data_IF_686755233497
#
_entry.id   IF_686755233497
#
_cell.length_a   1.000
_cell.length_b   1.000
_cell.length_c   1.000
_cell.angle_alpha   90.00
_cell.angle_beta   90.00
_cell.angle_gamma   90.00
#
_symmetry.space_group_name_H-M   'P 1'
#
loop_
_entity.id
_entity.type
_entity.pdbx_description
1 polymer ?
#
# COMPACT_ATOMS: atom_id res chain seq x y z
N UNK A 1 -10.99 -2.06 0.58
CA UNK A 1 -11.49 -0.88 0.07
C UNK A 1 -12.18 -0.49 -0.87
N UNK A 2 -13.54 -0.95 -1.12
CA UNK A 2 -14.43 -0.50 -0.88
C UNK A 2 -15.12 0.54 -0.41
N UNK A 3 -15.00 0.85 1.18
CA UNK A 3 -15.54 1.01 1.75
C UNK A 3 -14.77 2.56 1.50
N UNK A 4 -13.26 2.31 1.70
CA UNK A 4 -12.08 3.39 1.82
C UNK A 4 -11.56 3.95 0.69
N UNK A 5 -12.06 3.27 -0.58
CA UNK A 5 -12.16 4.03 -1.93
C UNK A 5 -10.24 3.74 -2.46
N UNK A 6 -9.97 2.70 -1.46
CA UNK A 6 -8.45 2.26 -1.60
C UNK A 6 -8.21 0.98 -2.91
N UNK A 7 -7.32 1.06 -3.54
CA UNK A 7 -6.67 -0.06 -3.98
C UNK A 7 -5.69 -0.76 -3.19
N UNK A 8 -6.00 -2.34 -2.94
CA UNK A 8 -5.09 -3.06 -2.78
C UNK A 8 -3.57 -3.73 -3.04
N UNK A 9 -2.46 -3.07 -2.18
CA UNK A 9 -1.29 -3.68 -2.54
C UNK A 9 -1.57 -5.35 -2.05
N UNK A 10 -0.53 -6.15 -2.49
CA UNK A 10 -0.25 -7.17 -1.82
C UNK A 10 0.91 -8.10 -2.77
N UNK A 11 1.69 -8.90 -1.83
CA UNK A 11 2.33 -9.90 -2.28
C UNK A 11 1.79 -10.88 -3.64
N UNK A 12 2.41 -10.38 -4.80
CA UNK A 12 1.46 -11.40 -6.31
C UNK A 12 2.61 -12.42 -6.55
N UNK A 13 2.99 -12.66 -5.07
CA UNK A 13 3.86 -14.34 -5.19
C UNK A 13 2.93 -15.53 -5.18
N UNK A 14 1.59 -14.59 -4.50
CA UNK A 14 0.63 -15.52 -4.16
C UNK A 14 -0.93 -15.35 -5.16
N UNK A 15 -1.09 -16.76 -5.77
CA UNK A 15 -1.88 -16.44 -6.85
C UNK A 15 -3.32 -16.09 -6.98
N UNK A 16 -3.62 -16.84 -5.60
CA UNK A 16 -4.86 -16.94 -4.96
C UNK A 16 -5.64 -15.44 -4.71
N UNK A 17 -4.84 -14.54 -4.54
CA UNK A 17 -5.08 -13.53 -4.52
C UNK A 17 -5.80 -12.65 -5.28
N UNK A 18 -5.04 -12.75 -6.28
CA UNK A 18 -5.91 -12.10 -7.87
C UNK A 18 -7.20 -12.74 -8.35
N UNK A 19 -6.91 -14.29 -8.16
CA UNK A 19 -8.09 -14.62 -8.53
C UNK A 19 -9.16 -14.64 -7.81
N UNK A 20 -9.45 -14.66 -6.76
CA UNK A 20 -10.33 -14.13 -6.03
C UNK A 20 -10.64 -12.78 -6.12
N UNK A 21 -10.34 -11.81 -6.41
CA UNK A 21 -10.33 -10.38 -6.50
C UNK A 21 -11.04 -10.28 -8.29
N UNK A 22 -10.74 -11.47 -8.69
CA UNK A 22 -11.16 -11.22 -10.53
C UNK A 22 -12.67 -12.07 -10.03
N UNK A 23 -12.88 -13.36 -9.51
CA UNK A 23 -14.06 -14.25 -8.80
C UNK A 23 -14.93 -13.16 -8.18
N UNK A 24 -14.80 -11.98 -7.04
CA UNK A 24 -15.73 -11.62 -6.68
C UNK A 24 -16.03 -10.09 -6.95
N UNK A 25 -15.80 -10.04 -8.82
CA UNK A 25 -15.98 -8.79 -9.38
C UNK A 25 -14.97 -7.38 -8.84
N UNK A 26 -14.09 -7.53 -7.89
CA UNK A 26 -13.30 -6.64 -7.51
C UNK A 26 -11.74 -5.91 -8.34
N UNK A 27 -11.84 -6.44 -9.14
CA UNK A 27 -10.00 -6.09 -10.29
C UNK A 27 -10.35 -4.74 -10.31
N UNK A 28 -10.76 -4.12 -9.72
CA UNK A 28 -10.99 -2.79 -9.86
C UNK A 28 -10.02 -1.96 -8.43
N UNK A 29 -10.23 -2.46 -7.40
CA UNK A 29 -9.62 -2.22 -6.20
C UNK A 29 -7.97 -3.24 -6.41
N UNK A 30 -7.71 -3.84 -7.21
CA UNK A 30 -6.25 -4.82 -7.03
C UNK A 30 -5.31 -3.57 -7.91
N UNK A 31 -4.24 -3.44 -7.14
CA UNK A 31 -3.57 -2.49 -7.18
C UNK A 31 -2.62 -3.01 -8.34
N UNK A 32 -1.98 -2.17 -9.59
CA UNK A 32 -1.19 -2.47 -10.53
C UNK A 32 0.54 -2.72 -9.65
N UNK A 33 1.28 -3.10 -9.63
CA UNK A 33 3.00 -3.43 -9.13
C UNK A 33 3.25 -1.70 -9.34
N UNK A 34 3.77 -1.27 -7.84
CA UNK A 34 4.42 -0.25 -7.76
C UNK A 34 5.51 0.48 -8.87
N UNK A 35 5.58 1.37 -9.43
CA UNK A 35 6.54 1.81 -10.17
C UNK A 35 7.85 1.43 -9.93
N UNK A 36 7.80 2.12 -8.22
CA UNK A 36 8.68 2.23 -7.27
C UNK A 36 9.68 1.49 -7.43
N UNK A 37 8.90 0.13 -7.16
CA UNK A 37 9.39 -1.30 -7.52
C UNK A 37 9.69 -2.64 -8.37
N UNK A 38 9.98 -1.03 -9.72
CA UNK A 38 10.27 -1.88 -10.78
C UNK A 38 11.72 -1.72 -11.16
N UNK A 39 12.47 -2.27 -11.43
CA UNK A 39 14.19 -2.20 -11.89
C UNK A 39 14.00 -1.64 -13.04
N UNK A 40 14.38 -0.33 -12.53
CA UNK A 40 15.10 0.69 -14.06
C UNK A 40 15.55 -0.03 -14.99
N UNK A 41 16.48 -0.85 -14.81
CA UNK A 41 17.52 -1.76 -15.67
C UNK A 41 16.84 -2.76 -16.44
N UNK A 42 16.08 -3.37 -16.00
CA UNK A 42 15.30 -4.31 -16.53
C UNK A 42 14.36 -4.11 -17.53
N UNK A 43 14.42 -4.11 -19.05
CA UNK A 43 14.00 -3.69 -20.00
C UNK A 43 12.46 -4.16 -20.09
N UNK A 44 12.37 -5.69 -20.10
CA UNK A 44 10.74 -6.74 -20.40
C UNK A 44 10.39 -7.35 -18.91
N UNK A 45 10.21 -6.76 -18.07
CA UNK A 45 9.18 -7.24 -17.01
C UNK A 45 7.38 -6.79 -17.35
N UNK A 46 6.61 -8.28 -17.81
CA UNK A 46 5.13 -7.69 -17.49
C UNK A 46 5.13 -7.22 -16.55
N UNK A 47 4.28 -6.22 -16.48
CA UNK A 47 4.03 -5.42 -15.30
C UNK A 47 2.71 -5.94 -14.53
N UNK A 48 2.37 -6.84 -13.63
CA UNK A 48 1.33 -7.39 -12.76
C UNK A 48 1.13 -6.80 -12.06
N UNK A 49 0.14 -6.67 -11.36
CA UNK A 49 -0.70 -6.59 -10.28
C UNK A 49 0.39 -6.81 -8.61
N UNK A 50 0.43 -6.32 -7.92
CA UNK A 50 0.44 -6.24 -6.69
C UNK A 50 2.45 -6.42 -6.50
N UNK A 51 2.75 -6.70 -5.20
CA UNK A 51 4.59 -6.42 -5.24
C UNK A 51 4.90 -7.79 -5.25
N UNK A 52 5.81 -8.22 -5.89
CA UNK A 52 6.62 -9.38 -6.18
C UNK A 52 7.42 -9.37 -4.38
N UNK A 53 7.13 -10.98 -3.87
CA UNK A 53 8.21 -11.08 -2.62
C UNK A 53 9.23 -11.32 -3.05
N UNK A 54 9.50 -11.67 -4.07
CA UNK A 54 10.90 -12.73 -4.55
C UNK A 54 11.91 -11.69 -5.34
N UNK A 55 11.36 -10.86 -5.64
CA UNK A 55 12.38 -9.55 -6.00
C UNK A 55 12.97 -8.82 -5.57
N UNK A 56 14.87 -9.03 -5.61
CA UNK A 56 15.47 -8.67 -4.95
C UNK A 56 15.50 -7.24 -4.99
N UNK A 57 15.30 -6.70 -5.80
CA UNK A 57 14.96 -4.75 -6.17
C UNK A 57 13.57 -4.67 -5.63
N UNK A 58 12.67 -4.99 -5.41
CA UNK A 58 11.35 -4.71 -4.89
C UNK A 58 11.16 -5.04 -3.77
N UNK A 59 12.12 -6.13 -2.87
CA UNK A 59 12.63 -6.21 -1.40
C UNK A 59 13.24 -4.78 -1.03
N UNK A 60 14.25 -4.63 -1.86
CA UNK A 60 15.51 -3.73 -1.13
C UNK A 60 14.21 -2.16 -0.64
N UNK A 61 13.34 -2.26 -2.00
CA UNK A 61 12.74 -1.08 -2.04
C UNK A 61 11.58 -0.64 -0.92
N UNK A 62 10.80 -1.97 -0.57
CA UNK A 62 10.66 -2.14 0.59
C UNK A 62 10.76 -2.07 1.95
N UNK A 63 12.33 -2.62 1.76
CA UNK A 63 13.07 -2.19 3.18
C UNK A 63 12.83 -0.52 3.74
N UNK A 64 13.57 -0.02 2.74
CA UNK A 64 13.86 1.17 2.47
C UNK A 64 12.81 2.26 2.31
N UNK A 65 11.61 1.87 1.89
CA UNK A 65 10.81 2.89 2.36
C UNK A 65 10.05 2.47 3.88
N UNK A 66 10.10 1.35 4.55
CA UNK A 66 9.89 1.20 6.20
C UNK A 66 10.59 2.11 6.54
N UNK A 67 12.01 1.74 6.46
CA UNK A 67 13.22 2.61 6.99
C UNK A 67 12.93 4.24 7.04
N UNK A 68 12.58 4.17 5.73
CA UNK A 68 12.74 6.06 5.82
C UNK A 68 11.53 6.60 6.44
N UNK A 69 10.63 6.03 6.58
CA UNK A 69 8.93 6.58 7.16
C UNK A 69 8.83 6.17 8.68
N UNK A 70 9.60 5.25 8.96
CA UNK A 70 10.14 5.23 10.69
C UNK A 70 11.30 6.11 11.15
N UNK A 71 12.34 6.42 10.53
CA UNK A 71 13.37 7.29 10.91
C UNK A 71 12.28 8.88 10.68
N UNK A 72 11.54 9.11 9.66
CA UNK A 72 11.00 10.62 9.40
C UNK A 72 9.79 10.87 10.26
N UNK A 73 8.59 9.63 10.89
CA UNK A 73 7.55 9.58 11.35
C UNK A 73 7.16 8.39 11.96
N UNK A 74 7.96 8.03 13.02
CA UNK A 74 8.05 7.12 14.05
C UNK A 74 6.56 7.87 15.03
N UNK A 75 6.27 8.79 15.26
CA UNK A 75 5.62 9.76 15.91
C UNK A 75 4.31 9.31 15.56
N UNK A 76 3.63 8.76 14.12
CA UNK A 76 2.48 8.89 13.52
C UNK A 76 2.07 6.90 13.75
N UNK A 77 3.15 6.41 14.12
CA UNK A 77 2.81 4.93 14.66
C UNK A 77 2.14 4.34 16.00
N UNK A 78 1.32 4.05 15.62
CA UNK A 78 0.38 4.38 17.13
C UNK A 78 -0.22 2.72 17.29
N UNK A 79 0.02 1.80 16.51
CA UNK A 79 -0.58 0.56 16.69
C UNK A 79 0.96 -0.38 17.59
N UNK A 80 0.74 -0.95 18.62
CA UNK A 80 1.66 -1.18 19.68
C UNK A 80 2.21 -2.90 19.16
N UNK A 81 1.41 -3.62 18.65
CA UNK A 81 1.91 -4.66 17.82
C UNK A 81 2.96 -4.23 16.92
N UNK A 82 2.62 -3.03 15.60
CA UNK A 82 3.21 -2.88 14.53
C UNK A 82 4.76 -2.18 15.48
N UNK A 83 4.35 -1.43 16.09
CA UNK A 83 5.98 -0.88 16.43
C UNK A 83 6.95 -2.37 17.42
N UNK A 84 6.11 -3.13 18.10
CA UNK A 84 7.00 -4.30 18.72
C UNK A 84 7.65 -5.18 17.50
N UNK A 85 6.56 -5.50 15.83
CA UNK A 85 7.33 -5.94 14.88
C UNK A 85 8.15 -5.11 14.60
N UNK A 86 8.31 -4.23 14.26
CA UNK A 86 9.12 -2.86 13.66
C UNK A 86 10.65 -3.12 14.60
N UNK A 87 10.24 -3.15 15.96
CA UNK A 87 11.83 -3.29 16.86
C UNK A 87 12.56 -4.59 16.49
N UNK A 88 11.56 -5.60 16.23
CA UNK A 88 12.40 -6.87 16.30
C UNK A 88 12.56 -7.20 14.69
N UNK A 89 12.26 -6.16 13.63
CA UNK A 89 12.40 -6.60 12.43
C UNK A 89 13.86 -6.90 12.24
N UNK A 90 13.87 -7.58 11.16
CA UNK A 90 15.38 -8.42 10.24
C UNK A 90 14.62 -9.07 8.92
N UNK A 91 15.10 -8.32 8.18
CA UNK A 91 15.40 -8.39 6.70
C UNK A 91 15.26 -9.46 6.02
N UNK A 92 16.63 -10.45 6.93
CA UNK A 92 16.67 -11.21 6.28
C UNK A 92 15.87 -12.64 6.22
N UNK A 93 14.88 -12.42 7.74
CA UNK A 93 13.45 -12.72 8.07
C UNK A 93 12.19 -12.59 8.07
N UNK A 94 12.57 -11.84 7.13
CA UNK A 94 11.22 -10.41 7.19
C UNK A 94 9.38 -11.45 7.18
N UNK A 95 9.55 -13.14 6.91
CA UNK A 95 8.42 -13.44 6.38
C UNK A 95 8.05 -14.04 8.21
N UNK A 96 8.46 -13.65 9.32
CA UNK A 96 8.32 -13.39 10.59
C UNK A 96 8.01 -12.25 11.14
N UNK A 97 7.79 -11.35 10.22
CA UNK A 97 7.15 -9.72 10.92
C UNK A 97 6.08 -9.28 9.65
N UNK A 98 4.71 -10.05 9.87
CA UNK A 98 3.90 -9.93 8.87
C UNK A 98 2.93 -8.47 8.92
N UNK A 99 3.18 -7.79 10.25
CA UNK A 99 2.54 -6.28 10.45
C UNK A 99 3.76 -5.30 9.59
N UNK A 100 4.88 -5.46 10.31
CA UNK A 100 6.17 -4.60 9.13
C UNK A 100 6.26 -4.96 7.79
N UNK A 101 5.67 -6.21 6.72
CA UNK A 101 5.69 -6.53 5.70
C UNK A 101 4.24 -5.88 5.51
N UNK A 102 3.15 -6.04 6.15
CA UNK A 102 1.95 -5.24 5.62
C UNK A 102 2.06 -3.74 5.20
N UNK A 103 2.86 -3.06 6.67
CA UNK A 103 3.03 -1.79 7.02
C UNK A 103 3.84 -1.30 5.51
N UNK A 104 4.83 -2.14 5.10
CA UNK A 104 5.84 -1.81 3.88
C UNK A 104 4.80 -1.41 2.81
N UNK A 105 4.11 -2.80 2.28
CA UNK A 105 2.97 -2.95 0.94
C UNK A 105 2.08 -1.63 1.33
N UNK A 106 1.92 -1.42 2.06
CA UNK A 106 0.84 -0.21 2.08
C UNK A 106 1.59 1.36 2.34
N UNK A 107 2.81 1.41 2.40
CA UNK A 107 3.27 2.51 2.45
C UNK A 107 3.77 2.68 0.62
N UNK A 108 4.73 1.82 0.30
CA UNK A 108 4.67 1.18 -1.23
C UNK A 108 3.20 1.58 -2.10
N UNK A 109 2.43 1.44 -1.61
CA UNK A 109 0.84 1.78 -2.26
C UNK A 109 0.58 3.30 -2.44
N UNK A 110 1.28 4.09 -0.92
CA UNK A 110 0.51 5.57 -0.83
C UNK A 110 1.42 6.03 -2.17
N UNK A 111 2.79 6.12 -1.94
CA UNK A 111 3.69 6.62 -2.96
C UNK A 111 2.97 6.66 -4.24
N UNK A 112 2.42 5.61 -4.57
CA UNK A 112 1.75 5.79 -6.17
C UNK A 112 0.48 6.53 -6.03
N UNK A 113 -0.65 6.46 -5.00
CA UNK A 113 -1.57 7.19 -4.96
C UNK A 113 -1.63 8.67 -4.59
N UNK A 114 -0.73 9.31 -4.10
CA UNK A 114 -0.54 10.80 -4.04
C UNK A 114 -0.65 11.59 -4.87
N UNK A 115 -0.18 10.96 -6.38
CA UNK A 115 -0.74 11.35 -7.51
C UNK A 115 -1.89 11.92 -8.32
N UNK A 116 -2.81 11.10 -7.55
CA UNK A 116 -4.08 11.00 -8.37
C UNK A 116 -5.19 11.79 -7.42
N UNK A 117 -5.34 12.35 -6.89
CA UNK A 117 -5.99 13.61 -6.30
C UNK A 117 -6.14 14.56 -7.46
N UNK A 118 -6.90 14.05 -8.12
CA UNK A 118 -7.39 14.97 -9.64
C UNK A 118 -8.52 15.48 -8.95
N UNK A 119 -8.88 16.81 -9.47
CA UNK A 119 -9.46 17.91 -8.48
C UNK A 119 -10.21 17.99 -8.78
N UNK A 120 -11.30 16.76 -9.54
CA UNK A 120 -12.90 16.51 -9.70
C UNK A 120 -12.97 15.58 -8.86
N UNK A 121 -12.05 14.48 -7.97
CA UNK A 121 -12.46 13.99 -6.95
C UNK A 121 -13.32 14.70 -5.47
N UNK A 122 -11.99 16.25 -5.14
CA UNK A 122 -12.22 16.94 -4.52
C UNK A 122 -13.55 17.65 -4.54
N UNK A 123 -13.96 17.84 -6.05
CA UNK A 123 -14.97 18.45 -5.90
C UNK A 123 -16.24 17.39 -5.62
N UNK A 124 -15.91 16.50 -6.16
CA UNK A 124 -17.13 15.50 -5.76
C UNK A 124 -17.47 15.08 -4.32
N UNK A 125 -16.52 14.72 -3.97
CA UNK A 125 -16.65 14.82 -2.15
C UNK A 125 -17.06 16.30 -1.24
N UNK A 126 -17.04 17.31 -1.74
CA UNK A 126 -17.74 18.57 -1.35
C UNK A 126 -19.19 19.07 -1.98
N UNK A 127 -19.32 18.12 -2.98
CA UNK A 127 -20.40 18.07 -3.23
C UNK A 127 -21.76 17.20 -2.65
N UNK A 128 -21.47 16.32 -2.26
CA UNK A 128 -21.96 15.22 -1.00
C UNK A 128 -21.97 15.61 0.00
N UNK A 129 -20.84 16.38 0.54
CA UNK A 129 -21.00 17.00 2.35
C UNK A 129 -22.02 18.14 2.31
N UNK A 130 -23.24 17.36 3.12
CA UNK A 130 -24.49 17.92 3.87
C UNK A 130 -23.86 19.15 4.46
N UNK A 131 -24.28 20.22 4.47
CA UNK A 131 -23.73 21.05 5.51
C UNK A 131 -24.48 20.80 6.83
N UNK A 132 -23.22 20.20 7.69
CA UNK A 132 -23.59 20.22 9.37
C UNK A 132 -24.51 21.70 10.04
N UNK A 133 -25.23 20.92 10.50
CA UNK A 133 -26.35 22.10 11.10
C UNK A 133 -25.88 22.51 12.19
N UNK A 134 -25.12 23.53 12.54
CA UNK A 134 -24.58 23.72 13.87
C UNK A 134 -25.79 24.41 15.05
N UNK A 135 -26.76 24.75 14.64
CA UNK A 135 -27.67 25.58 15.37
C UNK A 135 -28.60 24.16 16.27
N UNK A 136 -27.80 23.05 16.88
CA UNK A 136 -28.63 22.43 17.59
C UNK A 136 -27.32 22.24 18.96
N UNK A 137 -26.62 23.41 19.82
CA UNK A 137 -26.60 23.29 20.47
C UNK A 137 -26.78 24.43 21.55
#
# INVERSE_FOLDING_TARGET
CEYFGCKANYESDVEDYYEYFIGKGYKNYVMWRPKSTIDPSRKNKKVKYGTPSKDPFALQKHFDTVYDYVELHCDKIYFDELIVDLMAYKHAKRTKYDDTVAFGMSLLAGTENVKVETKEQKLVFLKHAKPVNLNRF
#
